data_IF_317733365462
#
_entry.id   IF_317733365462
#
_cell.length_a   1.000
_cell.length_b   1.000
_cell.length_c   1.000
_cell.angle_alpha   90.00
_cell.angle_beta   90.00
_cell.angle_gamma   90.00
#
_symmetry.space_group_name_H-M   'P 1'
#
loop_
_entity.id
_entity.type
_entity.pdbx_description
1 polymer ?
#
# COMPACT_ATOMS: atom_id res chain seq x y z
N UNK A 1 -9.21 2.02 12.49
CA UNK A 1 -9.04 0.42 12.70
C UNK A 1 -9.61 -0.06 11.21
N UNK A 2 -8.57 -1.05 10.42
CA UNK A 2 -9.08 -2.12 9.64
C UNK A 2 -7.80 -1.75 8.61
N UNK A 3 -7.70 -3.21 7.89
CA UNK A 3 -6.03 -3.79 7.38
C UNK A 3 -5.68 -2.82 6.11
N UNK A 4 -5.08 -1.48 6.29
CA UNK A 4 -4.52 -1.00 5.39
C UNK A 4 -3.79 -2.74 3.95
N UNK A 5 -4.03 -2.81 3.44
CA UNK A 5 -2.96 -3.80 2.11
C UNK A 5 -1.77 -3.01 2.17
N UNK A 6 -0.73 -4.13 2.76
CA UNK A 6 0.66 -4.04 2.12
C UNK A 6 0.99 -5.02 1.54
N UNK A 7 2.00 -4.73 0.14
CA UNK A 7 3.10 -5.88 -0.39
C UNK A 7 4.18 -6.34 0.79
N UNK A 8 4.05 -7.77 1.67
CA UNK A 8 5.23 -8.25 2.34
C UNK A 8 6.20 -8.66 1.19
N UNK A 9 7.52 -8.52 2.14
CA UNK A 9 8.92 -9.54 0.98
C UNK A 9 9.07 -10.40 2.29
N UNK A 10 8.71 -11.70 2.57
CA UNK A 10 9.64 -12.45 3.26
C UNK A 10 10.97 -12.92 2.60
N UNK A 11 11.98 -12.38 3.39
CA UNK A 11 13.04 -12.64 2.85
C UNK A 11 14.27 -14.00 3.58
N UNK A 12 14.57 -14.92 2.94
CA UNK A 12 15.60 -15.72 3.24
C UNK A 12 16.69 -15.10 3.40
N UNK A 13 17.64 -15.22 4.81
CA UNK A 13 18.66 -14.25 4.67
C UNK A 13 19.76 -15.08 3.95
N UNK A 14 19.67 -16.85 4.12
CA UNK A 14 20.47 -17.59 3.45
C UNK A 14 20.85 -17.43 2.27
N UNK A 15 19.69 -17.64 1.79
CA UNK A 15 19.62 -16.90 0.13
C UNK A 15 19.89 -16.07 -0.53
N UNK A 16 19.70 -14.73 0.38
CA UNK A 16 20.43 -13.79 0.04
C UNK A 16 21.97 -13.62 -0.08
N UNK A 17 22.36 -14.47 1.23
CA UNK A 17 23.92 -14.70 1.04
C UNK A 17 24.84 -15.72 0.24
N UNK A 18 23.98 -16.52 -0.11
CA UNK A 18 24.43 -17.62 -0.77
C UNK A 18 24.25 -16.83 -2.66
N UNK A 19 23.58 -15.60 -3.21
CA UNK A 19 23.60 -15.13 -3.70
C UNK A 19 24.77 -13.80 -3.93
N UNK A 20 25.16 -13.71 -2.69
CA UNK A 20 25.61 -11.89 -2.70
C UNK A 20 24.72 -10.94 -2.66
N UNK A 21 23.88 -11.18 -2.39
CA UNK A 21 23.39 -9.62 -2.25
C UNK A 21 22.67 -9.41 -0.75
N UNK A 22 23.18 -8.57 -0.71
CA UNK A 22 22.31 -7.37 0.53
C UNK A 22 21.17 -6.95 0.98
N UNK A 23 20.61 -7.77 2.28
CA UNK A 23 19.56 -6.96 2.66
C UNK A 23 18.91 -5.58 2.37
N UNK A 24 20.10 -4.56 2.51
CA UNK A 24 20.08 -3.00 2.29
C UNK A 24 20.16 -3.17 0.37
N UNK A 25 20.97 -3.57 0.12
CA UNK A 25 20.49 -3.74 -1.60
C UNK A 25 19.39 -3.79 -2.14
N UNK A 26 18.81 -4.59 -1.68
CA UNK A 26 17.59 -5.15 -1.74
C UNK A 26 16.69 -4.48 -1.56
N UNK A 27 16.63 -3.90 -0.29
CA UNK A 27 15.74 -2.58 0.15
C UNK A 27 15.63 -1.40 -1.06
N UNK A 28 17.17 -0.84 -1.43
CA UNK A 28 16.87 -0.32 -2.60
C UNK A 28 16.65 -0.40 -3.54
N UNK A 29 16.58 -1.62 -4.05
CA UNK A 29 16.19 -1.89 -5.66
C UNK A 29 14.89 -1.65 -5.42
N UNK A 30 14.07 -2.52 -4.77
CA UNK A 30 12.56 -2.60 -4.63
C UNK A 30 12.01 -0.82 -4.32
N UNK A 31 12.76 -0.09 -3.71
CA UNK A 31 12.16 1.59 -3.61
C UNK A 31 12.82 2.08 -4.73
N UNK A 32 13.07 1.56 -5.14
CA UNK A 32 13.73 2.35 -7.15
C UNK A 32 12.66 2.01 -8.12
N UNK A 33 12.52 0.94 -7.79
CA UNK A 33 11.17 0.11 -8.79
C UNK A 33 10.00 0.73 -8.94
N UNK A 34 9.46 1.39 -8.00
CA UNK A 34 8.48 2.28 -7.69
C UNK A 34 8.24 4.05 -7.92
N UNK A 35 9.27 4.09 -8.68
CA UNK A 35 9.60 5.22 -9.17
C UNK A 35 9.13 5.35 -10.36
N UNK A 36 8.40 6.74 -10.55
CA UNK A 36 7.71 7.44 -12.17
C UNK A 36 8.72 7.91 -12.74
N UNK A 37 9.62 7.72 -13.97
CA UNK A 37 10.67 8.49 -13.97
C UNK A 37 9.82 9.50 -15.63
N UNK A 38 10.07 10.40 -15.52
CA UNK A 38 9.37 11.61 -16.44
C UNK A 38 10.42 11.09 -17.80
N UNK A 39 9.74 10.51 -18.27
CA UNK A 39 10.74 10.02 -19.75
C UNK A 39 10.29 11.97 -20.64
N UNK A 40 11.30 12.26 -21.22
CA UNK A 40 11.06 13.76 -22.37
C UNK A 40 10.39 13.05 -23.34
N UNK A 41 10.34 14.17 -24.38
CA UNK A 41 9.90 14.28 -25.68
C UNK A 41 11.00 13.65 -26.89
N UNK A 42 10.24 12.89 -27.37
CA UNK A 42 11.37 12.26 -28.65
C UNK A 42 10.37 13.72 -29.75
N UNK A 43 11.48 13.61 -30.91
CA UNK A 43 11.21 14.63 -31.88
C UNK A 43 11.11 13.84 -32.80
N UNK A 44 10.41 13.23 -33.34
CA UNK A 44 10.67 12.49 -35.09
C UNK A 44 9.18 13.08 -35.98
N UNK A 45 10.09 13.56 -37.60
CA UNK A 45 9.33 14.18 -38.00
C UNK A 45 8.16 15.59 -38.05
N UNK A 46 8.82 16.15 -36.66
CA UNK A 46 8.23 16.84 -36.81
C UNK A 46 6.95 17.01 -36.12
N UNK A 47 6.97 15.39 -35.48
CA UNK A 47 5.95 15.33 -34.23
C UNK A 47 6.54 15.33 -32.67
N UNK A 48 6.44 15.89 -31.54
CA UNK A 48 6.97 15.37 -30.39
C UNK A 48 5.77 13.98 -29.39
N UNK A 49 6.99 12.96 -29.57
CA UNK A 49 6.57 11.75 -28.63
C UNK A 49 6.88 12.17 -27.25
N UNK A 50 5.76 12.29 -26.29
CA UNK A 50 5.60 12.14 -24.46
C UNK A 50 6.44 10.35 -24.53
N UNK A 51 7.86 10.41 -23.93
CA UNK A 51 8.27 9.10 -23.81
C UNK A 51 7.64 9.54 -21.92
N UNK A 52 6.88 8.03 -21.30
CA UNK A 52 6.97 8.05 -19.91
C UNK A 52 7.06 6.59 -19.57
N UNK A 53 7.91 6.59 -18.46
CA UNK A 53 8.73 4.83 -18.07
C UNK A 53 7.83 5.30 -16.41
N UNK A 54 6.25 4.09 -17.20
CA UNK A 54 5.46 3.92 -16.08
C UNK A 54 6.20 2.45 -15.35
N UNK A 55 6.35 3.02 -14.08
CA UNK A 55 7.24 2.04 -12.98
C UNK A 55 6.33 1.97 -11.78
N UNK A 56 4.96 2.00 -12.19
CA UNK A 56 3.85 1.69 -11.09
C UNK A 56 4.04 0.26 -10.39
N UNK A 57 4.09 -0.64 -9.34
CA UNK A 57 4.15 -1.78 -9.08
C UNK A 57 2.42 -1.82 -9.02
N UNK A 58 1.47 -2.76 -9.67
CA UNK A 58 0.23 -2.84 -9.60
C UNK A 58 -0.02 -4.48 -9.10
N UNK A 59 0.71 -5.32 -9.23
CA UNK A 59 0.48 -6.85 -8.14
C UNK A 59 1.80 -7.44 -7.95
N UNK A 60 1.24 -8.49 -7.44
CA UNK A 60 2.57 -8.97 -6.64
C UNK A 60 3.97 -9.72 -7.30
N UNK A 61 3.42 -10.10 -8.93
CA UNK A 61 4.10 -10.64 -9.82
C UNK A 61 5.39 -9.37 -10.25
N UNK A 62 4.69 -7.98 -10.23
CA UNK A 62 5.50 -7.12 -10.49
C UNK A 62 6.63 -6.70 -9.95
N UNK A 63 6.08 -7.34 -8.14
CA UNK A 63 7.58 -6.87 -6.97
C UNK A 63 8.62 -8.68 -7.31
N UNK A 64 7.78 -9.19 -7.29
CA UNK A 64 8.24 -11.09 -7.36
C UNK A 64 9.60 -10.50 -8.11
N UNK A 65 9.77 -9.96 -9.55
CA UNK A 65 10.00 -9.34 -10.98
C UNK A 65 11.31 -8.30 -10.98
N UNK A 66 11.14 -7.72 -9.70
CA UNK A 66 12.19 -6.78 -9.07
C UNK A 66 13.37 -7.20 -9.20
N UNK A 67 14.59 -6.92 -10.33
CA UNK A 67 15.91 -7.37 -10.33
C UNK A 67 17.00 -6.46 -8.75
N UNK A 68 17.29 -7.40 -7.70
CA UNK A 68 18.08 -6.68 -6.90
C UNK A 68 19.37 -7.10 -6.93
N UNK A 69 20.07 -8.07 -7.84
CA UNK A 69 21.46 -7.87 -7.89
C UNK A 69 21.38 -8.85 -9.41
N UNK A 70 23.05 -9.42 -9.56
CA UNK A 70 23.34 -9.99 -10.47
C UNK A 70 24.41 -10.83 -9.60
N UNK A 71 24.47 -12.42 -9.99
CA UNK A 71 25.27 -13.21 -9.66
C UNK A 71 25.94 -14.23 -10.83
N UNK A 72 27.27 -14.09 -11.07
CA UNK A 72 27.87 -14.90 -12.01
C UNK A 72 27.09 -14.24 -13.61
N UNK A 73 26.98 -13.23 -13.55
CA UNK A 73 26.13 -12.39 -14.64
C UNK A 73 24.55 -13.12 -14.77
N UNK A 74 23.66 -13.71 -13.91
CA UNK A 74 22.89 -14.39 -14.07
C UNK A 74 21.88 -12.89 -13.00
N UNK A 75 20.98 -12.20 -13.19
CA UNK A 75 20.06 -11.48 -12.50
C UNK A 75 19.04 -12.41 -11.55
N UNK A 76 19.04 -11.86 -10.48
CA UNK A 76 18.43 -11.99 -9.20
C UNK A 76 17.57 -11.02 -9.00
N UNK A 77 16.31 -11.83 -9.02
CA UNK A 77 15.17 -11.34 -8.33
C UNK A 77 15.23 -11.43 -7.36
N UNK A 78 13.80 -10.69 -6.80
CA UNK A 78 13.33 -10.67 -5.49
C UNK A 78 12.52 -12.45 -4.66
N UNK A 79 12.07 -13.02 -6.21
CA UNK A 79 11.42 -14.41 -6.36
C UNK A 79 12.43 -15.21 -5.65
N UNK A 80 13.63 -15.02 -6.13
CA UNK A 80 14.77 -15.85 -5.53
C UNK A 80 15.52 -16.05 -4.27
N UNK A 81 14.85 -15.21 -3.46
CA UNK A 81 15.31 -14.54 -2.07
C UNK A 81 14.57 -14.59 -1.04
N UNK A 82 13.16 -14.86 -1.44
CA UNK A 82 11.68 -14.82 -0.70
C UNK A 82 10.62 -14.72 -1.15
N UNK A 83 9.70 -14.36 -0.23
CA UNK A 83 8.24 -14.56 -1.05
C UNK A 83 7.26 -13.04 -0.90
N UNK A 84 6.57 -13.22 -1.71
CA UNK A 84 5.72 -11.59 -2.07
C UNK A 84 4.25 -12.14 -1.72
N UNK A 85 4.31 -11.19 -0.78
CA UNK A 85 2.84 -11.72 -0.15
C UNK A 85 1.76 -10.56 0.12
N UNK A 86 0.73 -10.56 -0.03
CA UNK A 86 -0.52 -9.12 0.45
C UNK A 86 -0.91 -9.50 2.16
N UNK A 87 -0.22 -9.03 2.71
CA UNK A 87 -0.38 -8.72 4.18
C UNK A 87 -1.42 -7.24 4.91
N UNK A 88 -1.54 -7.78 6.32
CA UNK A 88 -2.32 -6.30 6.60
C UNK A 88 -0.97 -5.68 7.15
N UNK A 89 -0.75 -3.99 6.83
CA UNK A 89 -0.03 -3.15 8.21
C UNK A 89 0.35 -3.91 9.36
N UNK A 90 1.01 -3.49 9.97
CA UNK A 90 1.80 -3.94 11.14
C UNK A 90 0.78 -3.11 12.15
N UNK A 91 -0.05 -3.36 13.19
CA UNK A 91 -0.76 -3.13 14.08
C UNK A 91 0.03 -2.58 15.57
N UNK A 92 -0.58 -1.58 15.91
CA UNK A 92 0.61 -1.16 17.36
C UNK A 92 -0.88 -0.92 18.01
N UNK A 93 -1.97 -1.03 17.56
CA UNK A 93 -3.44 -0.93 18.60
C UNK A 93 -4.58 -1.55 18.04
N UNK A 94 -5.36 -2.52 18.72
CA UNK A 94 -6.44 -2.51 19.26
C UNK A 94 -8.03 -1.91 18.90
N UNK A 95 -8.67 -2.08 18.33
CA UNK A 95 -10.26 -1.57 18.68
C UNK A 95 -10.88 -2.27 19.12
N UNK A 96 -11.61 -2.84 20.67
CA UNK A 96 -12.08 -4.25 21.22
C UNK A 96 -13.10 -3.45 21.10
N UNK A 97 -14.44 -3.58 21.27
CA UNK A 97 -16.21 -3.72 21.27
C UNK A 97 -16.50 -5.19 22.05
N UNK A 98 -16.90 -4.56 23.45
CA UNK A 98 -17.68 -6.37 23.76
C UNK A 98 -16.85 -7.40 23.17
N UNK A 99 -15.63 -7.44 23.15
CA UNK A 99 -15.00 -8.72 22.86
C UNK A 99 -14.89 -9.07 21.39
N UNK A 100 -15.15 -8.02 20.64
CA UNK A 100 -15.11 -8.52 18.93
C UNK A 100 -13.84 -7.10 18.77
N UNK A 101 -13.12 -7.24 17.93
CA UNK A 101 -12.30 -6.05 16.92
C UNK A 101 -12.92 -5.36 16.38
N UNK A 102 -13.19 -4.03 16.20
CA UNK A 102 -13.92 -3.21 15.41
C UNK A 102 -13.06 -2.59 15.12
N UNK A 103 -13.47 -1.40 13.44
CA UNK A 103 -12.93 -0.29 13.04
C UNK A 103 -13.69 0.62 13.62
N UNK A 104 -13.00 1.56 14.38
CA UNK A 104 -13.89 3.18 14.56
C UNK A 104 -13.02 3.93 14.16
N UNK A 105 -13.47 5.36 13.85
CA UNK A 105 -12.65 6.58 13.70
C UNK A 105 -13.94 7.68 14.74
N UNK A 106 -12.81 9.06 15.15
CA UNK A 106 -13.48 10.01 15.77
C UNK A 106 -13.63 11.17 15.03
N UNK A 107 -14.79 11.40 15.18
CA UNK A 107 -15.34 13.00 14.54
C UNK A 107 -14.80 14.30 15.67
N UNK A 108 -13.88 15.04 15.59
CA UNK A 108 -13.74 16.23 15.58
C UNK A 108 -14.53 17.52 15.41
N UNK A 109 -15.56 18.13 15.97
CA UNK A 109 -16.17 19.59 15.68
C UNK A 109 -15.11 20.63 15.66
N UNK A 110 -15.53 21.33 14.53
CA UNK A 110 -14.80 22.37 14.45
C UNK A 110 -14.84 23.77 15.44
N UNK A 111 -13.64 24.37 15.92
CA UNK A 111 -13.88 25.14 17.06
C UNK A 111 -14.93 26.25 16.29
N UNK A 112 -15.80 26.82 17.16
CA UNK A 112 -16.81 27.63 16.89
C UNK A 112 -17.94 27.10 16.17
N UNK A 113 -18.16 25.85 15.60
CA UNK A 113 -19.02 24.59 15.19
C UNK A 113 -20.54 24.93 16.33
N UNK A 114 -21.39 24.58 15.69
CA UNK A 114 -22.61 24.20 16.51
C UNK A 114 -22.56 22.45 16.39
N UNK A 115 -22.50 22.22 17.83
CA UNK A 115 -22.61 20.69 17.89
C UNK A 115 -23.80 20.05 17.73
N UNK A 116 -24.95 20.47 17.45
CA UNK A 116 -26.08 19.81 17.00
C UNK A 116 -25.87 19.83 15.54
N UNK A 117 -25.92 20.86 14.45
CA UNK A 117 -25.15 20.77 13.98
C UNK A 117 -24.46 19.65 13.20
N UNK A 118 -23.60 19.68 13.52
CA UNK A 118 -22.51 18.27 13.59
C UNK A 118 -22.60 16.95 13.40
N UNK A 119 -24.01 17.35 14.45
CA UNK A 119 -24.30 16.08 14.92
C UNK A 119 -24.81 15.04 13.43
N UNK A 120 -26.01 16.07 13.12
CA UNK A 120 -27.14 16.09 11.95
C UNK A 120 -26.38 15.52 10.79
N UNK A 121 -25.76 17.13 10.76
CA UNK A 121 -24.43 16.17 9.43
C UNK A 121 -23.85 14.94 9.44
N UNK A 122 -23.23 14.51 10.62
CA UNK A 122 -22.75 13.54 10.80
C UNK A 122 -23.51 12.25 10.41
N UNK A 123 -24.77 12.59 10.97
CA UNK A 123 -26.31 11.17 10.45
C UNK A 123 -26.55 11.08 9.44
N UNK A 124 -26.66 12.19 8.61
CA UNK A 124 -26.94 12.69 7.31
C UNK A 124 -25.18 11.69 6.18
N UNK A 125 -24.61 11.83 6.86
CA UNK A 125 -23.61 11.41 6.04
C UNK A 125 -23.47 9.90 6.06
N UNK A 126 -23.71 9.23 7.45
CA UNK A 126 -23.79 7.54 7.76
C UNK A 126 -24.66 7.31 7.25
N UNK A 127 -25.84 7.99 6.87
CA UNK A 127 -27.17 6.94 6.34
C UNK A 127 -26.73 7.28 4.40
N UNK A 128 -25.82 8.01 3.88
CA UNK A 128 -25.62 8.38 2.87
C UNK A 128 -24.62 7.26 2.52
N UNK A 129 -23.40 6.94 3.33
CA UNK A 129 -22.53 6.20 2.92
C UNK A 129 -23.42 4.42 3.17
N UNK A 130 -23.89 4.30 4.16
CA UNK A 130 -24.08 2.80 4.45
C UNK A 130 -24.64 1.74 3.54
N UNK A 131 -25.40 2.22 2.04
CA UNK A 131 -25.76 1.64 0.92
C UNK A 131 -24.48 0.95 0.22
N UNK A 132 -23.23 1.98 0.48
CA UNK A 132 -22.15 1.64 -0.22
C UNK A 132 -21.20 0.06 0.54
N UNK A 133 -21.60 -0.26 1.64
CA UNK A 133 -20.80 -0.89 2.60
C UNK A 133 -21.40 -2.35 2.65
N UNK A 134 -20.13 -3.48 2.66
CA UNK A 134 -20.10 -4.56 2.45
C UNK A 134 -21.33 -5.55 3.20
N UNK A 135 -21.53 -6.64 2.71
CA UNK A 135 -22.79 -7.19 3.52
C UNK A 135 -22.12 -7.59 4.96
N UNK A 136 -22.94 -7.34 6.13
CA UNK A 136 -22.61 -7.80 7.19
C UNK A 136 -22.05 -6.35 7.97
N UNK A 137 -21.38 -5.81 7.63
CA UNK A 137 -20.72 -4.15 7.69
C UNK A 137 -21.83 -3.13 8.36
N UNK A 138 -21.76 -2.94 9.89
CA UNK A 138 -22.78 -1.43 10.09
C UNK A 138 -21.93 -0.72 10.69
N UNK A 139 -22.38 0.69 11.05
CA UNK A 139 -21.92 1.73 11.93
C UNK A 139 -22.75 1.81 12.99
N UNK A 140 -22.15 1.83 13.78
CA UNK A 140 -22.39 2.11 15.69
C UNK A 140 -21.74 3.42 16.14
N UNK A 141 -22.50 4.03 16.35
CA UNK A 141 -21.76 5.00 17.32
C UNK A 141 -21.97 4.42 18.83
N UNK A 142 -20.44 5.06 19.44
CA UNK A 142 -19.99 4.45 21.15
C UNK A 142 -19.77 5.96 21.49
N UNK A 143 -19.86 6.28 23.15
CA UNK A 143 -19.67 7.02 23.70
C UNK A 143 -18.77 6.59 24.75
#
# INVERSE_FOLDING_TARGET
GGFVRQYQIDVDPNRLLALDVSLHHMFNAVKNSNIDVGAKVIEESGAEFIVRGLGFIESIEDIENIVIGSHQGVPVYVKNVGEVTLGPDFRRGALDKEGAEVTGGVVLMRYGENPLEAIEGIKEKIEEITPGLPPGVQIVSFY
#
